data_IF_692066516353
#
_entry.id   IF_692066516353
#
_cell.length_a   1.000
_cell.length_b   1.000
_cell.length_c   1.000
_cell.angle_alpha   90.00
_cell.angle_beta   90.00
_cell.angle_gamma   90.00
#
_symmetry.space_group_name_H-M   'P 1'
#
loop_
_entity.id
_entity.type
_entity.pdbx_description
1 polymer ?
#
# COMPACT_ATOMS: atom_id res chain seq x y z
N UNK A 1 40.71 9.33 -8.75
CA UNK A 1 39.66 8.82 -7.75
C UNK A 1 38.14 9.30 -8.32
N UNK A 2 37.27 8.41 -8.84
CA UNK A 2 36.10 8.07 -9.58
C UNK A 2 35.31 7.80 -8.02
N UNK A 3 34.32 9.16 -7.36
CA UNK A 3 33.34 9.25 -6.88
C UNK A 3 32.14 8.60 -7.59
N UNK A 4 32.04 7.12 -7.10
CA UNK A 4 30.80 7.09 -7.79
C UNK A 4 29.68 7.83 -7.33
N UNK A 5 29.17 7.91 -7.72
CA UNK A 5 27.68 8.45 -7.31
C UNK A 5 26.81 7.42 -6.55
N UNK A 6 26.50 7.96 -5.43
CA UNK A 6 25.53 7.11 -4.53
C UNK A 6 24.39 7.08 -5.41
N UNK A 7 23.43 5.95 -5.45
CA UNK A 7 21.53 6.05 -6.24
C UNK A 7 21.75 6.62 -5.11
N UNK A 8 20.96 7.70 -5.36
CA UNK A 8 19.79 8.57 -5.29
C UNK A 8 18.53 7.89 -4.73
N UNK A 9 18.46 7.32 -3.21
CA UNK A 9 17.02 5.94 -3.88
C UNK A 9 15.85 7.19 -3.95
N UNK A 10 15.14 6.75 -4.99
CA UNK A 10 13.88 7.16 -5.70
C UNK A 10 13.22 7.62 -4.24
N UNK A 11 11.92 8.80 -4.10
CA UNK A 11 11.60 8.86 -3.20
C UNK A 11 10.11 7.98 -2.93
N UNK A 12 10.34 6.81 -2.24
CA UNK A 12 9.02 6.30 -1.74
C UNK A 12 8.11 7.28 -0.85
N UNK A 13 7.22 7.67 -1.10
CA UNK A 13 6.22 8.34 -0.51
C UNK A 13 5.31 7.58 0.76
N UNK A 14 5.98 6.86 1.52
CA UNK A 14 5.27 5.86 2.95
C UNK A 14 5.27 6.84 4.07
N UNK A 15 4.23 7.40 4.97
CA UNK A 15 4.01 8.40 5.92
C UNK A 15 4.57 7.29 7.06
N UNK A 16 5.42 7.97 7.68
CA UNK A 16 6.17 7.42 9.35
C UNK A 16 5.33 7.61 10.18
N UNK A 17 4.69 6.77 10.89
CA UNK A 17 3.83 7.15 12.13
C UNK A 17 4.91 6.63 13.41
N UNK A 18 5.06 7.67 14.35
CA UNK A 18 5.69 7.66 15.51
C UNK A 18 5.06 7.47 16.87
N UNK A 19 5.38 6.18 17.61
CA UNK A 19 4.57 6.44 18.49
C UNK A 19 5.83 6.24 19.82
N UNK A 20 5.69 7.26 20.95
CA UNK A 20 6.89 7.82 22.00
C UNK A 20 5.84 7.30 23.21
N UNK A 21 6.27 6.11 23.44
CA UNK A 21 5.58 5.15 25.15
C UNK A 21 6.77 6.30 26.15
N UNK A 22 5.42 7.38 26.69
CA UNK A 22 6.02 8.04 27.76
C UNK A 22 5.87 6.83 29.46
N UNK A 23 6.95 7.52 30.25
CA UNK A 23 7.26 6.65 31.47
C UNK A 23 5.52 6.23 32.52
N UNK A 24 4.66 6.62 31.99
CA UNK A 24 3.21 6.65 32.67
C UNK A 24 2.24 5.96 31.61
N UNK A 25 2.84 5.26 30.52
CA UNK A 25 2.42 4.21 29.67
C UNK A 25 1.64 4.69 28.91
N UNK A 26 1.44 6.17 28.61
CA UNK A 26 0.39 6.61 27.27
C UNK A 26 1.43 7.12 26.10
N UNK A 27 0.85 6.72 25.23
CA UNK A 27 2.14 6.98 23.86
C UNK A 27 1.50 8.69 23.51
N UNK A 28 2.67 9.15 22.56
CA UNK A 28 2.27 10.41 22.03
C UNK A 28 2.78 10.04 20.68
N UNK A 29 1.32 10.05 19.76
CA UNK A 29 1.63 9.52 18.23
C UNK A 29 1.80 10.92 17.31
N UNK A 30 2.48 10.70 16.48
CA UNK A 30 2.52 11.61 14.96
C UNK A 30 2.39 11.13 14.26
N UNK A 31 2.08 11.30 13.02
CA UNK A 31 2.14 10.86 11.67
C UNK A 31 2.84 12.01 10.68
N UNK A 32 4.11 11.80 9.82
CA UNK A 32 5.25 12.51 9.04
C UNK A 32 5.51 14.03 10.11
N UNK A 33 5.57 13.66 11.34
CA UNK A 33 5.93 14.75 12.50
C UNK A 33 4.58 15.75 13.09
N UNK A 34 3.62 15.03 12.11
CA UNK A 34 2.15 16.05 12.72
C UNK A 34 1.51 14.80 14.08
N UNK A 35 1.26 15.60 14.97
CA UNK A 35 0.87 14.92 15.98
C UNK A 35 -1.10 14.49 15.84
N UNK A 36 -1.04 13.13 15.65
CA UNK A 36 -2.60 12.20 16.04
C UNK A 36 -2.91 12.10 17.37
N UNK A 37 -4.26 13.00 17.87
CA UNK A 37 -4.87 13.24 18.94
C UNK A 37 -5.39 11.61 19.37
N UNK A 38 -5.55 11.15 20.49
CA UNK A 38 -6.54 10.58 20.74
C UNK A 38 -8.21 11.00 20.35
N UNK A 39 -9.04 9.93 20.09
CA UNK A 39 -10.55 10.57 19.97
C UNK A 39 -10.68 10.72 21.54
N UNK A 40 -12.07 11.11 21.68
CA UNK A 40 -11.88 12.39 23.10
C UNK A 40 -12.54 11.19 24.02
N UNK A 41 -12.95 9.92 23.37
CA UNK A 41 -13.29 8.94 24.79
C UNK A 41 -12.36 7.37 24.19
N UNK A 42 -11.07 7.34 24.98
CA UNK A 42 -10.97 7.30 26.55
C UNK A 42 -9.97 8.50 26.43
N UNK A 43 -9.58 9.58 25.41
CA UNK A 43 -8.86 10.59 25.27
C UNK A 43 -7.28 10.63 25.73
N UNK A 44 -6.92 9.14 25.50
CA UNK A 44 -5.50 9.06 25.64
C UNK A 44 -5.02 7.87 25.05
N UNK A 45 -4.09 7.86 23.94
CA UNK A 45 -3.17 6.78 23.60
C UNK A 45 -2.65 5.80 24.37
N UNK A 46 -2.63 4.45 24.28
CA UNK A 46 -2.53 3.60 25.28
C UNK A 46 -1.73 2.17 24.38
N UNK A 47 -0.87 1.38 24.89
CA UNK A 47 -0.64 0.27 24.11
C UNK A 47 -1.80 -0.22 23.12
N UNK A 48 -2.67 -0.61 24.17
CA UNK A 48 -4.29 -1.56 23.37
C UNK A 48 -4.40 -0.50 22.74
N UNK A 49 -4.21 0.76 22.18
CA UNK A 49 -5.07 1.08 21.09
C UNK A 49 -4.52 1.21 19.90
N UNK A 50 -2.83 0.55 19.71
CA UNK A 50 -2.30 0.41 18.58
C UNK A 50 -3.03 -0.18 17.23
N UNK A 51 -3.39 -0.91 17.32
CA UNK A 51 -4.26 -1.27 16.32
C UNK A 51 -5.52 0.03 16.03
N UNK A 52 -6.07 0.58 16.42
CA UNK A 52 -6.63 2.09 16.44
C UNK A 52 -5.68 2.93 15.69
N UNK A 53 -4.95 3.35 16.27
CA UNK A 53 -3.61 4.20 15.66
C UNK A 53 -3.02 3.94 14.67
N UNK A 54 -3.04 2.84 14.02
CA UNK A 54 -2.53 2.58 12.91
C UNK A 54 -3.70 2.79 11.60
N UNK A 55 -4.86 2.26 11.99
CA UNK A 55 -6.09 2.21 11.60
C UNK A 55 -6.34 3.69 11.06
N UNK A 56 -6.56 4.49 11.83
CA UNK A 56 -6.55 5.98 11.87
C UNK A 56 -5.36 6.67 10.80
N UNK A 57 -4.07 5.65 11.14
CA UNK A 57 -2.56 7.02 10.62
C UNK A 57 -2.85 6.26 9.36
N UNK A 58 -3.28 5.50 8.48
CA UNK A 58 -2.97 4.61 7.09
C UNK A 58 -4.80 4.42 6.59
N UNK A 59 -5.27 5.16 6.94
CA UNK A 59 -7.06 5.82 6.53
C UNK A 59 -7.64 4.15 6.18
N UNK A 60 -8.08 3.26 7.63
CA UNK A 60 -8.50 2.42 7.36
C UNK A 60 -7.44 1.06 6.72
N UNK A 61 -5.95 1.34 6.79
CA UNK A 61 -5.25 0.76 5.78
C UNK A 61 -4.94 0.59 4.23
N UNK A 62 -5.47 2.05 3.86
CA UNK A 62 -5.82 1.79 2.54
C UNK A 62 -4.23 2.16 2.19
N UNK A 63 -3.07 2.62 2.94
CA UNK A 63 -1.94 2.88 2.46
C UNK A 63 -0.88 2.09 3.07
N UNK A 64 -0.12 1.49 2.81
CA UNK A 64 1.07 1.00 4.07
C UNK A 64 2.26 2.56 4.40
N UNK A 65 2.02 2.10 5.83
CA UNK A 65 2.98 3.58 7.13
C UNK A 65 4.14 2.56 7.49
N UNK A 66 4.81 3.16 7.56
CA UNK A 66 5.87 3.07 8.57
C UNK A 66 6.27 3.24 9.72
N UNK A 67 5.99 2.36 11.17
CA UNK A 67 5.55 2.50 12.19
C UNK A 67 7.32 2.25 12.96
N UNK A 68 7.31 3.32 13.62
CA UNK A 68 8.50 3.75 14.60
C UNK A 68 7.92 3.82 16.16
N UNK A 69 8.55 2.50 17.03
CA UNK A 69 8.09 2.71 18.66
C UNK A 69 9.12 2.58 19.31
N UNK A 70 8.90 4.05 20.20
CA UNK A 70 9.89 4.14 21.12
C UNK A 70 9.62 3.64 22.54
N UNK A 71 10.25 2.92 22.81
CA UNK A 71 9.80 2.53 24.34
C UNK A 71 10.63 3.34 25.24
N UNK A 72 10.27 3.32 26.41
CA UNK A 72 10.53 4.24 27.83
C UNK A 72 11.63 3.65 28.18
N UNK A 73 12.39 2.79 27.87
CA UNK A 73 13.42 2.16 28.51
C UNK A 73 14.57 2.23 27.02
N UNK A 74 14.05 2.81 25.96
CA UNK A 74 15.20 3.58 24.72
C UNK A 74 15.46 3.04 23.86
N UNK A 75 14.38 1.48 23.68
CA UNK A 75 14.36 0.49 22.73
C UNK A 75 13.32 0.99 22.07
N UNK A 76 13.76 0.66 20.76
CA UNK A 76 13.05 1.36 19.43
C UNK A 76 12.80 0.39 18.01
N UNK A 77 11.23 -0.16 17.96
CA UNK A 77 10.79 -1.09 16.93
C UNK A 77 10.61 -0.33 15.38
N UNK A 78 10.95 -0.96 14.56
CA UNK A 78 10.18 -0.26 13.02
C UNK A 78 9.83 -1.56 12.30
N UNK A 79 8.30 -1.15 12.20
CA UNK A 79 7.61 -2.17 10.90
C UNK A 79 7.72 -1.37 9.31
N UNK A 80 7.07 -1.60 8.75
CA UNK A 80 6.20 -1.30 7.54
C UNK A 80 5.08 -2.19 7.44
N UNK A 81 3.80 -1.38 8.15
CA UNK A 81 2.33 -1.92 8.06
C UNK A 81 2.10 -2.10 6.71
N UNK A 82 1.62 -3.10 5.67
CA UNK A 82 1.16 -2.83 4.90
C UNK A 82 -0.17 -2.28 4.21
N UNK A 83 -0.58 -1.90 3.25
CA UNK A 83 -2.00 -1.89 2.62
C UNK A 83 -3.18 -3.45 2.41
N UNK A 84 -3.96 -3.05 3.40
CA UNK A 84 -5.24 -3.76 3.00
C UNK A 84 -5.82 -4.23 1.75
N UNK A 85 -5.36 -4.58 0.16
CA UNK A 85 -6.17 -4.74 -0.86
C UNK A 85 -7.37 -5.65 -0.90
N UNK A 86 -8.50 -4.94 -0.33
CA UNK A 86 -10.15 -5.06 -0.62
C UNK A 86 -10.02 -5.65 -2.62
N UNK A 87 -10.11 -6.84 -2.56
CA UNK A 87 -11.13 -7.55 -3.43
C UNK A 87 -12.16 -7.02 -3.27
N UNK A 88 -12.78 -5.99 -4.30
CA UNK A 88 -14.32 -6.24 -4.49
C UNK A 88 -14.35 -7.59 -5.35
N UNK A 89 -15.39 -8.70 -4.40
CA UNK A 89 -15.70 -9.56 -5.52
C UNK A 89 -16.37 -9.00 -6.40
N UNK A 90 -16.08 -9.91 -7.70
CA UNK A 90 -16.72 -9.51 -9.14
C UNK A 90 -18.58 -9.67 -8.23
N UNK A 91 -19.25 -8.76 -9.18
CA UNK A 91 -20.67 -9.23 -8.93
C UNK A 91 -21.22 -10.43 -9.85
N UNK A 92 -21.31 -11.43 -8.96
CA UNK A 92 -21.82 -12.24 -9.05
C UNK A 92 -23.01 -12.83 -10.29
N UNK A 93 -22.43 -13.08 -11.37
CA UNK A 93 -23.72 -12.91 -12.77
C UNK A 93 -24.78 -13.98 -12.46
N UNK A 94 -24.93 -14.74 -10.91
CA UNK A 94 -26.03 -15.37 -10.72
C UNK A 94 -26.83 -14.09 -9.61
N UNK A 95 -26.75 -13.30 -9.14
CA UNK A 95 -27.54 -12.67 -8.19
C UNK A 95 -28.72 -12.42 -8.53
N UNK A 96 -29.69 -12.66 -8.32
CA UNK A 96 -31.63 -13.09 -8.95
C UNK A 96 -31.83 -12.10 -8.60
N UNK A 97 -31.49 -10.90 -8.09
CA UNK A 97 -31.61 -9.34 -7.10
C UNK A 97 -31.34 -8.31 -8.42
N UNK A 98 -30.64 -8.49 -9.01
CA UNK A 98 -29.97 -7.69 -10.36
C UNK A 98 -30.79 -7.71 -11.30
N UNK A 99 -32.51 -6.69 -11.30
CA UNK A 99 -33.06 -6.81 -12.04
C UNK A 99 -32.97 -6.74 -13.84
N UNK A 100 -33.11 -7.72 -13.79
CA UNK A 100 -32.85 -7.46 -15.67
C UNK A 100 -34.39 -6.98 -16.18
N UNK A 101 -34.44 -5.99 -16.44
CA UNK A 101 -35.41 -5.33 -17.45
C UNK A 101 -35.74 -5.97 -18.76
N UNK A 102 -36.70 -6.89 -19.27
CA UNK A 102 -36.53 -7.86 -20.26
C UNK A 102 -37.89 -6.97 -21.43
N UNK A 103 -36.87 -6.82 -22.04
CA UNK A 103 -37.16 -6.92 -23.85
C UNK A 103 -36.06 -6.39 -24.65
N UNK A 104 -36.08 -7.53 -25.51
CA UNK A 104 -36.68 -8.25 -27.12
C UNK A 104 -35.88 -9.05 -27.12
N UNK A 105 -36.98 -9.68 -27.47
CA UNK A 105 -36.46 -11.34 -28.41
C UNK A 105 -36.66 -11.25 -29.75
N UNK A 106 -35.16 -11.65 -30.80
CA UNK A 106 -35.65 -12.11 -32.15
C UNK A 106 -34.49 -11.73 -32.68
N UNK A 107 -33.65 -12.41 -33.50
CA UNK A 107 -34.00 -13.75 -34.13
C UNK A 107 -32.95 -14.20 -34.99
N UNK A 108 -31.75 -14.80 -35.09
CA UNK A 108 -30.80 -15.83 -36.11
C UNK A 108 -30.00 -14.64 -36.99
N UNK A 109 -28.93 -14.98 -37.70
CA UNK A 109 -28.17 -16.65 -37.48
C UNK A 109 -26.52 -16.03 -38.43
N UNK A 110 -25.83 -17.11 -38.20
CA UNK A 110 -24.34 -17.06 -38.90
C UNK A 110 -22.95 -16.52 -38.52
N UNK A 111 -22.04 -17.44 -38.36
CA UNK A 111 -20.58 -17.25 -38.77
C UNK A 111 -19.50 -16.17 -38.04
N UNK A 112 -18.29 -16.50 -37.59
CA UNK A 112 -16.97 -16.10 -37.68
C UNK A 112 -16.95 -15.29 -36.47
N UNK A 113 -15.76 -15.95 -35.97
CA UNK A 113 -14.62 -14.76 -34.74
C UNK A 113 -15.24 -13.41 -34.50
N UNK A 114 -14.87 -13.43 -33.27
CA UNK A 114 -13.81 -12.83 -32.77
C UNK A 114 -13.95 -13.08 -31.20
N UNK A 115 -12.41 -13.41 -30.64
CA UNK A 115 -12.12 -13.58 -29.14
C UNK A 115 -12.29 -12.16 -28.44
N UNK A 116 -13.61 -11.91 -27.68
CA UNK A 116 -14.26 -10.93 -27.28
C UNK A 116 -13.73 -11.33 -25.89
N UNK A 117 -12.35 -10.54 -25.50
CA UNK A 117 -11.73 -10.16 -24.32
C UNK A 117 -13.09 -9.75 -23.43
N UNK A 118 -12.70 -10.13 -22.27
CA UNK A 118 -14.20 -9.45 -21.63
C UNK A 118 -13.88 -7.79 -21.32
N UNK A 119 -14.43 -7.20 -22.25
CA UNK A 119 -14.49 -5.40 -21.95
C UNK A 119 -14.75 -5.06 -20.40
N UNK A 120 -14.13 -5.25 -19.34
CA UNK A 120 -14.05 -4.75 -18.22
C UNK A 120 -14.98 -2.99 -18.22
N UNK A 121 -15.42 -2.92 -18.70
CA UNK A 121 -16.40 -2.04 -18.81
C UNK A 121 -16.89 -1.35 -17.42
N UNK A 122 -16.43 -1.83 -16.06
CA UNK A 122 -16.54 -1.31 -15.36
C UNK A 122 -16.02 0.20 -15.23
N UNK A 123 -16.94 1.43 -14.78
CA UNK A 123 -16.15 2.98 -14.74
C UNK A 123 -14.90 2.12 -13.23
N UNK A 124 -13.66 2.55 -14.02
CA UNK A 124 -12.64 2.44 -13.13
C UNK A 124 -12.44 3.56 -12.09
N UNK A 125 -13.38 3.36 -10.63
CA UNK A 125 -13.17 4.39 -9.68
C UNK A 125 -11.61 4.64 -9.53
N UNK A 126 -11.21 5.75 -10.40
CA UNK A 126 -9.69 6.59 -9.96
C UNK A 126 -9.87 6.80 -8.66
N UNK A 127 -9.32 6.58 -7.47
CA UNK A 127 -8.92 7.38 -6.66
C UNK A 127 -7.25 8.20 -6.97
N UNK A 128 -7.54 9.78 -6.46
CA UNK A 128 -6.62 10.90 -6.93
C UNK A 128 -5.82 10.58 -5.68
N UNK A 129 -4.59 10.96 -5.72
CA UNK A 129 -3.44 11.06 -4.61
C UNK A 129 -2.62 12.39 -4.93
N UNK A 130 -2.69 13.27 -3.90
CA UNK A 130 -1.90 14.37 -4.46
C UNK A 130 -0.57 14.44 -2.83
N UNK A 131 0.33 14.42 -4.10
CA UNK A 131 1.93 15.00 -3.26
C UNK A 131 2.30 16.10 -3.36
N UNK A 132 2.05 16.80 -2.21
CA UNK A 132 2.71 18.14 -2.30
C UNK A 132 4.05 18.66 -1.23
N UNK A 133 4.94 19.36 -2.14
CA UNK A 133 6.35 19.49 -1.52
C UNK A 133 6.91 18.39 -0.94
N UNK A 134 7.11 17.52 -1.57
CA UNK A 134 7.58 16.12 -1.55
C UNK A 134 9.29 16.20 -2.23
N UNK A 135 9.58 17.01 -2.55
CA UNK A 135 10.92 17.43 -3.14
C UNK A 135 10.68 17.03 -4.53
N UNK A 136 10.16 16.89 -5.46
CA UNK A 136 9.56 16.16 -6.73
C UNK A 136 10.34 17.03 -7.62
N UNK A 137 11.53 16.32 -8.63
CA UNK A 137 11.38 17.70 -9.71
C UNK A 137 10.45 17.52 -10.80
N UNK A 138 10.08 19.02 -11.15
CA UNK A 138 9.04 19.59 -12.47
C UNK A 138 9.23 18.66 -13.57
N UNK A 139 8.19 17.64 -13.83
CA UNK A 139 8.55 17.16 -15.11
C UNK A 139 8.74 15.30 -14.72
N UNK A 140 9.04 15.21 -13.89
CA UNK A 140 10.15 14.37 -13.31
C UNK A 140 9.14 12.87 -13.74
N UNK A 141 9.03 11.36 -13.84
CA UNK A 141 8.20 10.85 -14.04
C UNK A 141 8.21 9.80 -12.16
N UNK A 142 7.08 9.73 -11.87
CA UNK A 142 7.41 8.79 -10.80
C UNK A 142 6.86 7.64 -11.08
N UNK A 143 7.29 6.99 -9.97
CA UNK A 143 6.81 5.32 -9.83
C UNK A 143 6.08 5.37 -8.28
N UNK A 144 4.98 4.23 -8.84
CA UNK A 144 3.73 4.74 -7.40
C UNK A 144 3.99 3.31 -7.14
N UNK A 145 4.16 2.22 -6.34
CA UNK A 145 4.25 1.60 -5.43
C UNK A 145 3.39 1.57 -4.14
N UNK A 146 2.72 0.20 -4.01
CA UNK A 146 1.81 -0.74 -3.18
C UNK A 146 2.81 -1.59 -2.08
N UNK A 147 2.81 -1.73 -1.43
CA UNK A 147 3.80 -2.43 -0.36
C UNK A 147 2.26 -4.02 -0.52
N UNK A 148 2.59 -4.57 -1.28
CA UNK A 148 1.27 -5.95 -1.57
C UNK A 148 1.79 -7.30 -0.06
N UNK A 149 3.03 -7.18 0.26
CA UNK A 149 3.28 -7.90 1.56
C UNK A 149 4.71 -8.00 2.16
N UNK A 150 5.03 -8.81 2.74
CA UNK A 150 6.33 -8.72 3.68
C UNK A 150 6.75 -10.07 3.33
N UNK A 151 8.72 -9.83 3.86
CA UNK A 151 9.03 -11.04 4.04
C UNK A 151 10.33 -10.76 5.01
N UNK A 152 11.45 -11.82 4.99
CA UNK A 152 12.47 -11.32 6.13
C UNK A 152 13.85 -11.93 5.69
N UNK A 153 14.84 -10.72 5.69
CA UNK A 153 15.87 -11.30 4.90
C UNK A 153 16.97 -12.35 5.67
N UNK A 154 17.13 -13.17 4.87
CA UNK A 154 18.63 -14.08 5.85
C UNK A 154 19.29 -13.60 6.22
N UNK A 155 20.36 -13.91 7.39
CA UNK A 155 21.58 -13.61 8.40
C UNK A 155 22.37 -13.12 7.70
N UNK A 156 22.27 -13.60 5.92
CA UNK A 156 23.38 -12.65 5.30
C UNK A 156 22.53 -11.24 4.76
N UNK A 157 21.63 -11.07 4.70
CA UNK A 157 21.13 -9.84 4.32
C UNK A 157 20.66 -10.54 2.91
N UNK A 158 20.23 -11.49 2.49
CA UNK A 158 19.67 -11.72 1.32
C UNK A 158 18.14 -11.83 1.39
N UNK A 159 16.80 -11.41 0.04
CA UNK A 159 15.53 -11.69 0.70
C UNK A 159 15.18 -12.84 -0.88
N UNK A 160 14.11 -13.47 -0.67
CA UNK A 160 13.43 -13.75 -1.56
C UNK A 160 12.05 -13.94 -2.01
N UNK A 161 11.66 -13.10 -2.56
CA UNK A 161 9.75 -12.58 -2.94
C UNK A 161 9.24 -13.82 -4.08
N UNK A 162 8.52 -14.60 -3.56
CA UNK A 162 7.33 -14.90 -4.55
C UNK A 162 6.21 -14.01 -4.80
N UNK A 163 5.64 -13.49 -6.12
CA UNK A 163 4.62 -12.43 -6.09
C UNK A 163 3.43 -13.45 -6.91
N UNK A 164 2.57 -12.76 -6.68
CA UNK A 164 1.25 -13.49 -7.57
C UNK A 164 1.19 -13.31 -8.88
N UNK A 165 1.25 -14.00 -9.94
CA UNK A 165 1.71 -13.73 -11.50
C UNK A 165 0.06 -13.31 -12.16
N UNK A 166 -0.91 -13.30 -11.37
CA UNK A 166 -1.81 -13.08 -12.07
C UNK A 166 -2.34 -11.45 -11.83
N UNK A 167 -1.52 -11.01 -10.40
CA UNK A 167 -1.45 -9.48 -10.07
C UNK A 167 -0.67 -9.40 -10.41
N UNK A 168 0.92 -9.47 -11.32
CA UNK A 168 2.09 -8.60 -12.12
C UNK A 168 1.15 -8.71 -13.57
N UNK A 169 0.52 -9.67 -13.99
CA UNK A 169 -0.15 -9.72 -15.04
C UNK A 169 -0.89 -8.79 -15.44
N UNK A 170 -2.05 -8.94 -14.57
CA UNK A 170 -2.92 -8.16 -14.54
C UNK A 170 -2.92 -6.57 -14.01
N UNK A 171 -2.06 -6.36 -13.68
CA UNK A 171 -1.57 -4.51 -13.59
C UNK A 171 -0.49 -4.17 -14.32
N UNK A 172 -0.21 -5.38 -14.83
CA UNK A 172 1.55 -4.86 -15.93
C UNK A 172 2.69 -4.03 -15.26
N UNK A 173 2.82 -4.67 -14.07
CA UNK A 173 3.82 -4.37 -13.39
C UNK A 173 5.46 -5.10 -14.17
N UNK A 174 6.37 -4.21 -13.93
CA UNK A 174 7.36 -5.09 -14.90
C UNK A 174 8.55 -4.96 -13.58
N UNK A 175 8.41 -4.15 -12.49
CA UNK A 175 9.50 -3.72 -11.43
C UNK A 175 9.04 -4.07 -10.14
N UNK A 176 9.79 -4.34 -8.93
CA UNK A 176 9.19 -4.37 -8.08
C UNK A 176 10.24 -3.48 -6.99
N UNK A 177 9.90 -2.64 -6.01
CA UNK A 177 10.36 -2.35 -5.17
C UNK A 177 10.87 -2.96 -3.87
N UNK A 178 11.91 -3.52 -3.40
CA UNK A 178 12.28 -4.17 -1.84
C UNK A 178 12.87 -3.01 -0.89
N UNK A 179 11.65 -2.78 0.15
CA UNK A 179 12.44 -1.85 1.19
C UNK A 179 12.59 -2.26 2.75
N UNK A 180 13.61 -2.35 2.82
CA UNK A 180 13.95 -2.80 4.38
C UNK A 180 13.73 -1.89 5.51
N UNK A 181 12.95 -2.46 6.22
CA UNK A 181 12.14 -1.83 7.85
C UNK A 181 13.04 -1.28 8.50
N UNK A 182 14.50 -1.75 9.02
CA UNK A 182 15.70 -1.20 9.46
C UNK A 182 16.86 -0.33 8.77
N UNK A 183 17.18 -1.08 8.37
CA UNK A 183 18.45 -1.05 7.48
C UNK A 183 18.06 1.00 6.61
N UNK A 184 16.72 0.76 6.27
CA UNK A 184 16.41 1.63 4.99
C UNK A 184 16.43 1.45 3.44
N UNK A 185 17.52 0.54 3.36
CA UNK A 185 17.88 0.49 1.81
C UNK A 185 16.77 -0.25 1.00
N UNK A 186 16.63 0.38 -0.19
CA UNK A 186 15.41 0.84 -1.41
C UNK A 186 16.37 0.47 -2.60
N UNK A 187 15.51 -0.99 -2.92
CA UNK A 187 16.44 -1.97 -4.37
C UNK A 187 15.10 -2.25 -5.01
N UNK A 188 15.21 -1.48 -6.32
CA UNK A 188 14.83 -2.25 -7.43
C UNK A 188 14.84 -3.49 -8.05
N UNK A 189 14.06 -3.88 -8.87
CA UNK A 189 14.16 -5.13 -9.65
C UNK A 189 13.35 -5.59 -9.97
N UNK A 190 13.40 -5.75 -11.53
CA UNK A 190 13.02 -5.94 -12.64
C UNK A 190 12.46 -7.54 -12.62
N UNK A 191 10.88 -7.77 -12.96
CA UNK A 191 10.10 -9.27 -12.70
C UNK A 191 10.28 -9.85 -14.24
N UNK A 192 10.79 -10.47 -14.38
CA UNK A 192 11.62 -11.77 -15.47
C UNK A 192 10.60 -13.13 -15.50
#
# INVERSE_FOLDING_TARGET
>A
MSKNPSPSLPPVSMPTVMLNVNDDGTITVTVDETPLPPPPDPGVWRRGAFPQIIDLASNDRAFPVRVEVHENDGTAFTDIVPAIIRRTPAPDPLDPDAEADPAVETTREDDGQEVAAPAHVGQAETVEVTATRMGFAPGEALAVAVVTGQVEATETGDARVQLDRDLIEGLGISEVILLGRTSKALVVREIS
#
